data_IF_976812051056
#
_entry.id   IF_976812051056
#
_cell.length_a   1.000
_cell.length_b   1.000
_cell.length_c   1.000
_cell.angle_alpha   90.00
_cell.angle_beta   90.00
_cell.angle_gamma   90.00
#
_symmetry.space_group_name_H-M   'P 1'
#
loop_
_entity.id
_entity.type
_entity.pdbx_description
1 polymer ?
#
# COMPACT_ATOMS: atom_id res chain seq x y z
N UNK A 1 21.40 -4.88 -0.19
CA UNK A 1 20.55 -3.74 0.63
C UNK A 1 19.66 -3.23 0.18
N UNK A 2 18.95 -3.06 -0.50
CA UNK A 2 17.46 -2.69 -1.07
C UNK A 2 16.29 -3.42 -0.60
N UNK A 3 16.59 -4.71 -0.38
CA UNK A 3 15.64 -5.89 0.13
C UNK A 3 15.63 -5.26 1.95
N UNK A 4 16.90 -4.99 2.38
CA UNK A 4 16.84 -4.78 4.24
C UNK A 4 16.06 -3.60 4.39
N UNK A 5 15.70 -2.89 3.19
CA UNK A 5 15.16 -1.26 3.06
C UNK A 5 13.65 -1.51 2.66
N UNK A 6 13.18 -1.87 1.83
CA UNK A 6 11.88 -2.30 1.13
C UNK A 6 10.80 -3.23 2.03
N UNK A 7 11.50 -4.16 3.02
CA UNK A 7 10.52 -4.56 3.24
C UNK A 7 10.00 -4.37 4.68
N UNK A 8 11.07 -3.84 5.49
CA UNK A 8 11.11 -3.12 6.63
C UNK A 8 9.73 -1.61 6.88
N UNK A 9 10.68 -1.31 5.58
CA UNK A 9 9.30 0.21 5.58
C UNK A 9 8.20 -0.01 4.80
N UNK A 10 7.60 -1.33 3.66
CA UNK A 10 6.26 -1.98 3.33
C UNK A 10 5.58 -2.39 4.86
N UNK A 11 6.13 -3.08 5.68
CA UNK A 11 6.18 -3.69 7.07
C UNK A 11 5.59 -2.26 7.65
N UNK A 12 6.32 -1.47 8.06
CA UNK A 12 6.29 -0.19 8.90
C UNK A 12 4.72 0.34 7.76
N UNK A 13 4.50 0.63 6.86
CA UNK A 13 3.47 1.57 6.05
C UNK A 13 2.52 0.77 6.06
N UNK A 14 2.51 -0.75 6.50
CA UNK A 14 1.12 -1.35 6.71
C UNK A 14 0.60 -1.20 8.09
N UNK A 15 1.48 -1.51 8.88
CA UNK A 15 0.75 -1.61 10.15
C UNK A 15 1.16 -0.46 11.02
N UNK A 16 2.24 0.92 10.72
CA UNK A 16 1.79 2.01 11.66
C UNK A 16 0.48 2.29 11.47
N UNK A 17 -0.22 2.66 10.30
CA UNK A 17 -1.67 3.16 10.22
C UNK A 17 -2.70 2.39 11.40
N UNK A 18 -2.96 1.60 10.83
CA UNK A 18 -3.71 0.61 12.15
C UNK A 18 -3.08 1.19 13.68
N UNK A 19 -1.95 1.00 13.76
CA UNK A 19 -1.36 1.07 15.31
C UNK A 19 -1.74 2.16 15.78
N UNK A 20 -1.68 3.55 14.70
CA UNK A 20 -1.76 4.76 15.64
C UNK A 20 -3.18 5.12 15.44
N UNK A 21 -3.93 4.52 14.58
CA UNK A 21 -5.93 4.59 14.60
C UNK A 21 -6.11 3.90 16.04
N UNK A 22 -5.47 2.76 16.34
CA UNK A 22 -5.73 2.30 17.57
C UNK A 22 -5.27 3.36 18.72
N UNK A 23 -4.23 3.73 18.55
CA UNK A 23 -3.53 4.69 19.69
C UNK A 23 -4.14 6.16 20.11
N UNK A 24 -4.60 6.75 18.83
CA UNK A 24 -4.49 8.11 18.85
C UNK A 24 -5.97 8.78 17.92
N UNK A 25 -6.42 7.40 17.96
CA UNK A 25 -8.09 8.06 17.07
C UNK A 25 -8.87 9.34 17.43
N UNK A 26 -8.86 9.11 19.13
CA UNK A 26 -9.54 10.46 19.67
C UNK A 26 -9.27 11.66 19.45
N UNK A 27 -8.21 11.51 19.43
CA UNK A 27 -7.52 12.74 18.96
C UNK A 27 -6.99 13.52 17.10
N UNK A 28 -7.22 12.69 16.75
CA UNK A 28 -7.30 12.88 15.06
C UNK A 28 -8.92 13.45 14.53
N UNK A 29 -8.83 14.54 13.79
CA UNK A 29 -9.67 14.64 12.93
C UNK A 29 -10.30 13.81 11.76
N UNK A 30 -11.64 13.51 12.12
CA UNK A 30 -12.40 12.42 11.00
C UNK A 30 -11.71 12.60 9.48
N UNK A 31 -11.15 13.34 8.76
CA UNK A 31 -10.62 13.08 7.32
C UNK A 31 -9.06 12.45 7.94
N UNK A 32 -8.14 12.62 8.61
CA UNK A 32 -7.14 11.64 8.94
C UNK A 32 -7.66 10.27 9.54
N UNK A 33 -8.46 9.96 9.74
CA UNK A 33 -8.72 8.62 10.43
C UNK A 33 -9.15 7.75 9.10
N UNK A 34 -9.95 8.44 7.91
CA UNK A 34 -10.12 7.74 6.57
C UNK A 34 -8.73 7.86 5.78
N UNK A 35 -7.61 8.57 5.82
CA UNK A 35 -6.62 8.65 4.86
C UNK A 35 -5.69 7.82 5.95
N UNK A 36 -5.50 7.26 6.94
CA UNK A 36 -5.04 6.30 7.51
C UNK A 36 -5.53 5.01 6.89
N UNK A 37 -6.99 5.32 7.21
CA UNK A 37 -7.44 3.76 6.85
C UNK A 37 -7.30 3.25 5.62
N UNK A 38 -7.04 3.82 4.47
CA UNK A 38 -6.63 4.07 3.41
C UNK A 38 -4.91 3.72 2.81
N UNK A 39 -4.44 4.05 4.08
CA UNK A 39 -2.99 3.93 3.74
C UNK A 39 -2.51 2.47 2.95
N UNK A 40 -2.97 1.41 3.54
CA UNK A 40 -2.29 0.07 3.35
C UNK A 40 -2.55 0.03 1.97
N UNK A 41 -3.93 0.28 1.19
CA UNK A 41 -4.11 -0.38 0.42
C UNK A 41 -3.59 0.68 -0.73
N UNK A 42 -3.43 2.09 -0.62
CA UNK A 42 -2.72 3.41 -0.96
C UNK A 42 -1.62 2.47 -1.86
N UNK A 43 -0.46 2.82 -0.67
CA UNK A 43 0.64 2.08 -0.70
C UNK A 43 0.60 1.61 -1.71
N UNK A 44 0.03 0.12 -1.72
CA UNK A 44 0.46 -1.00 -2.35
C UNK A 44 -0.02 -1.11 -3.72
N UNK A 45 -1.04 -0.44 -4.19
CA UNK A 45 -1.73 0.05 -5.18
C UNK A 45 -1.07 0.75 -6.05
N UNK A 46 -0.62 2.10 -5.52
CA UNK A 46 0.45 3.15 -6.09
C UNK A 46 1.85 1.92 -6.36
N UNK A 47 2.86 1.35 -5.58
CA UNK A 47 3.62 0.79 -5.74
C UNK A 47 3.54 -0.40 -7.25
N UNK A 48 2.52 -1.14 -7.08
CA UNK A 48 1.81 -2.09 -8.08
C UNK A 48 1.80 -1.36 -9.40
N UNK A 49 1.16 0.13 -9.63
CA UNK A 49 0.98 1.03 -10.58
C UNK A 49 2.29 1.35 -11.09
N UNK A 50 3.17 1.69 -10.50
CA UNK A 50 4.44 1.98 -10.82
C UNK A 50 5.47 0.58 -10.90
N UNK A 51 5.22 -0.73 -10.60
CA UNK A 51 5.46 -1.84 -11.43
C UNK A 51 5.43 -2.23 -12.96
N UNK A 52 3.36 -1.75 -12.91
CA UNK A 52 3.32 -1.70 -14.66
C UNK A 52 4.31 -0.66 -15.05
N UNK A 53 3.98 0.75 -14.52
CA UNK A 53 4.64 1.65 -15.41
C UNK A 53 6.39 1.32 -15.36
N UNK A 54 6.99 1.01 -14.62
CA UNK A 54 8.06 0.29 -14.91
C UNK A 54 9.04 -0.60 -16.17
N UNK A 55 8.03 -1.43 -15.82
CA UNK A 55 7.54 -2.48 -17.11
C UNK A 55 7.64 -2.42 -17.89
N UNK A 56 6.79 -1.32 -18.74
CA UNK A 56 6.85 -0.43 -19.79
C UNK A 56 7.66 0.66 -20.62
N UNK A 57 8.08 0.98 -19.34
CA UNK A 57 9.11 2.04 -19.64
C UNK A 57 10.78 1.64 -19.90
N UNK A 58 11.07 0.54 -19.12
CA UNK A 58 12.13 -0.36 -19.69
C UNK A 58 12.01 -1.03 -20.64
N UNK A 59 11.39 -1.09 -21.18
CA UNK A 59 11.24 -2.84 -22.31
C UNK A 59 11.31 -4.09 -21.50
N UNK A 60 11.23 -4.29 -20.49
CA UNK A 60 11.19 -5.40 -19.78
C UNK A 60 10.75 -6.74 -20.76
N UNK A 61 11.61 -7.96 -21.05
CA UNK A 61 11.19 -9.00 -21.87
C UNK A 61 10.50 -9.92 -20.72
N UNK A 62 9.72 -10.73 -21.35
CA UNK A 62 8.75 -12.10 -20.29
C UNK A 62 7.70 -11.10 -20.08
N UNK A 63 6.70 -12.12 -19.16
CA UNK A 63 5.88 -11.90 -18.79
C UNK A 63 5.53 -11.38 -17.48
N UNK A 64 4.66 -10.62 -16.61
CA UNK A 64 4.47 -10.13 -15.22
C UNK A 64 4.82 -11.10 -14.38
N UNK A 65 4.43 -12.74 -14.46
CA UNK A 65 5.21 -14.00 -13.70
C UNK A 65 6.28 -14.15 -14.00
N UNK A 66 7.06 -14.02 -14.98
CA UNK A 66 8.18 -14.91 -15.48
C UNK A 66 9.22 -13.42 -16.01
N UNK A 67 9.88 -11.86 -15.47
CA UNK A 67 10.45 -11.03 -15.84
C UNK A 67 11.75 -11.67 -16.58
N UNK A 68 12.30 -11.28 -17.42
CA UNK A 68 13.85 -11.20 -18.19
C UNK A 68 14.34 -9.99 -18.34
N UNK A 69 15.69 -9.65 -18.38
CA UNK A 69 16.75 -8.95 -18.66
C UNK A 69 16.04 -7.27 -18.85
N UNK A 70 15.22 -6.96 -17.68
CA UNK A 70 15.30 -5.21 -17.73
C UNK A 70 16.52 -4.65 -17.82
N UNK A 71 17.00 -4.30 -18.67
CA UNK A 71 18.48 -3.55 -18.62
C UNK A 71 18.05 -1.89 -18.86
N UNK A 72 18.44 -1.26 -18.03
CA UNK A 72 18.15 0.30 -18.79
C UNK A 72 19.07 1.24 -18.05
N UNK A 73 19.86 1.89 -18.96
CA UNK A 73 21.45 2.52 -19.04
C UNK A 73 22.40 1.51 -18.45
N UNK A 74 22.66 0.43 -18.47
CA UNK A 74 23.26 -0.66 -18.38
C UNK A 74 22.99 -1.37 -16.84
N UNK A 75 22.22 -0.68 -15.95
CA UNK A 75 21.95 -1.58 -14.73
C UNK A 75 20.53 -2.37 -14.81
N UNK A 76 20.76 -3.49 -14.49
CA UNK A 76 19.76 -4.66 -14.06
C UNK A 76 18.05 -4.31 -13.03
N UNK A 77 17.12 -3.94 -13.99
CA UNK A 77 16.35 -3.08 -13.39
C UNK A 77 14.81 -4.42 -12.86
N UNK A 78 15.59 -5.55 -13.45
CA UNK A 78 14.27 -6.59 -13.00
C UNK A 78 14.04 -7.12 -11.69
N UNK A 79 14.88 -7.16 -10.98
CA UNK A 79 14.32 -7.10 -9.30
C UNK A 79 13.76 -5.70 -8.83
N UNK A 80 13.48 -4.77 -9.28
CA UNK A 80 12.99 -3.74 -8.68
C UNK A 80 11.54 -3.62 -9.57
N UNK A 81 11.16 -4.03 -10.54
CA UNK A 81 9.94 -4.01 -11.71
C UNK A 81 8.92 -5.17 -11.03
N UNK A 82 10.25 -6.24 -11.07
CA UNK A 82 9.21 -7.68 -10.58
C UNK A 82 8.52 -7.37 -9.09
N UNK A 83 9.72 -6.73 -7.79
CA UNK A 83 9.00 -6.25 -6.84
C UNK A 83 7.80 -5.37 -6.80
N UNK A 84 8.16 -4.41 -7.65
CA UNK A 84 6.50 -3.32 -7.68
C UNK A 84 5.59 -4.38 -8.28
N UNK A 85 5.70 -4.94 -8.81
CA UNK A 85 4.50 -6.08 -9.74
C UNK A 85 4.34 -7.04 -8.63
N UNK A 86 4.60 -7.56 -7.67
CA UNK A 86 4.46 -8.32 -6.44
C UNK A 86 3.59 -7.53 -5.56
N UNK A 87 3.68 -6.53 -5.77
CA UNK A 87 2.41 -5.38 -4.70
C UNK A 87 1.02 -5.72 -4.94
N UNK A 88 1.27 -6.24 -5.79
CA UNK A 88 -0.67 -6.83 -5.95
C UNK A 88 -0.81 -7.80 -5.24
N UNK A 89 -0.37 -8.60 -4.55
CA UNK A 89 -0.40 -9.69 -3.44
C UNK A 89 -0.92 -8.86 -2.37
N UNK A 90 -0.20 -8.79 -1.70
CA UNK A 90 0.31 -7.93 -0.46
C UNK A 90 -1.35 -6.94 -0.67
N UNK A 91 -1.37 -5.79 -1.52
CA UNK A 91 -2.56 -5.17 -2.07
C UNK A 91 -3.84 -5.89 -1.70
N UNK A 92 -3.82 -6.79 -2.20
CA UNK A 92 -5.56 -7.89 -2.61
C UNK A 92 -5.51 -9.12 -1.28
N UNK A 93 -4.61 -9.33 -0.42
CA UNK A 93 -4.80 -10.36 0.56
C UNK A 93 -4.66 -9.61 1.82
N UNK A 94 -3.74 -8.57 2.02
CA UNK A 94 -3.57 -7.33 2.91
C UNK A 94 -4.13 -5.79 3.13
N UNK A 95 -3.77 -5.49 2.36
CA UNK A 95 -4.07 -3.98 1.69
C UNK A 95 -5.82 -3.38 1.76
N UNK A 96 -6.15 -4.27 1.19
CA UNK A 96 -7.80 -4.69 0.85
C UNK A 96 -8.60 -4.59 1.71
N UNK A 97 -8.25 -6.18 2.58
CA UNK A 97 -9.71 -6.17 3.52
C UNK A 97 -9.05 -5.46 5.06
N UNK A 98 -7.34 -4.82 4.91
CA UNK A 98 -7.05 -4.44 6.49
C UNK A 98 -7.78 -2.73 6.03
N UNK A 99 -7.40 -2.59 4.92
CA UNK A 99 -8.28 -0.76 4.97
C UNK A 99 -9.68 -1.17 4.71
N UNK A 100 -10.73 -1.56 4.12
CA UNK A 100 -11.63 -2.22 4.00
C UNK A 100 -12.34 -2.04 5.63
N UNK A 101 -11.94 -3.02 6.94
CA UNK A 101 -12.14 -3.10 8.11
C UNK A 101 -11.79 -2.02 8.62
N UNK A 102 -11.13 -0.94 8.40
CA UNK A 102 -10.52 0.41 9.42
C UNK A 102 -11.72 1.24 8.66
N UNK A 103 -11.50 1.36 7.57
CA UNK A 103 -12.86 2.36 6.59
C UNK A 103 -13.99 1.96 7.49
N UNK A 104 -14.64 0.95 7.36
CA UNK A 104 -16.01 0.28 7.98
C UNK A 104 -16.06 1.15 9.79
N UNK A 105 -14.87 0.42 10.58
CA UNK A 105 -14.75 0.90 11.79
C UNK A 105 -15.12 2.17 11.97
N UNK A 106 -14.00 3.21 11.49
CA UNK A 106 -14.76 4.57 11.27
C UNK A 106 -15.54 5.19 10.31
N UNK A 107 -16.02 4.23 9.32
CA UNK A 107 -17.53 5.10 9.34
C UNK A 107 -18.62 4.67 10.21
N UNK A 108 -19.00 3.44 11.30
CA UNK A 108 -19.37 3.54 12.49
C UNK A 108 -19.58 4.39 13.46
N UNK A 109 -18.24 4.46 13.71
CA UNK A 109 -18.01 5.45 14.57
C UNK A 109 -18.47 7.16 14.28
N UNK A 110 -17.94 7.35 13.20
CA UNK A 110 -18.23 8.99 12.69
C UNK A 110 -20.09 8.99 12.60
N UNK A 111 -20.54 8.09 12.08
CA UNK A 111 -22.42 7.84 12.36
C UNK A 111 -22.85 7.93 13.78
N UNK A 112 -22.07 6.75 14.36
CA UNK A 112 -22.26 6.80 15.96
C UNK A 112 -22.40 8.78 16.53
N UNK A 113 -21.48 9.31 16.27
CA UNK A 113 -21.36 10.22 16.54
C UNK A 113 -21.93 11.40 16.04
N UNK A 114 -22.58 11.29 14.88
CA UNK A 114 -23.74 11.85 14.62
C UNK A 114 -25.18 12.07 15.04
N UNK A 115 -25.36 10.63 15.36
CA UNK A 115 -27.00 10.86 16.01
C UNK A 115 -26.77 11.15 17.35
N UNK A 116 -25.37 10.93 18.18
CA UNK A 116 -25.39 11.42 19.33
C UNK A 116 -25.93 12.93 19.45
N UNK A 117 -25.41 13.90 18.70
CA UNK A 117 -25.79 15.15 18.53
C UNK A 117 -26.88 15.59 17.92
N UNK A 118 -27.82 15.43 17.58
CA UNK A 118 -29.14 15.13 17.36
C UNK A 118 -29.89 15.12 18.57
#
# INVERSE_FOLDING_TARGET
MIDLLFWPLLVTLLFAPPWLLWRRAERLGWLSRYALALLPVGVTWLGWQWGIWAFEHFDCQGNTKGLHDCLSNGQDMTAWVGRALFLSVPMMFIGLPLSGWFLIDTLVRHLGHLTSRE
#
